data_IF_028991509845
#
_entry.id   IF_028991509845
#
_cell.length_a   1.000
_cell.length_b   1.000
_cell.length_c   1.000
_cell.angle_alpha   90.00
_cell.angle_beta   90.00
_cell.angle_gamma   90.00
#
_symmetry.space_group_name_H-M   'P 1'
#
loop_
_entity.id
_entity.type
_entity.pdbx_description
1 polymer ?
#
# COMPACT_ATOMS: atom_id res chain seq x y z
N UNK A 1 -5.96 -12.41 8.71
CA UNK A 1 -4.67 -11.78 7.61
C UNK A 1 -3.94 -10.83 8.58
N UNK A 2 -2.59 -10.98 8.09
CA UNK A 2 -1.90 -9.98 8.88
C UNK A 2 -0.98 -8.99 7.56
N UNK A 3 -1.05 -8.05 7.78
CA UNK A 3 -0.72 -6.74 7.02
C UNK A 3 0.32 -6.03 7.79
N UNK A 4 1.39 -5.60 7.04
CA UNK A 4 2.13 -4.99 7.41
C UNK A 4 2.76 -3.69 6.41
N UNK A 5 2.69 -2.52 6.24
CA UNK A 5 3.42 -1.54 4.63
C UNK A 5 4.24 -0.68 5.62
N UNK A 6 5.16 -0.33 4.90
CA UNK A 6 6.15 0.41 4.94
C UNK A 6 6.66 1.23 3.62
N UNK A 7 8.00 2.19 3.35
CA UNK A 7 8.23 2.38 2.57
C UNK A 7 9.77 2.43 2.31
N UNK A 8 10.46 2.44 1.21
CA UNK A 8 11.74 2.65 1.05
C UNK A 8 12.15 3.47 -0.05
N UNK A 9 13.15 3.92 0.81
CA UNK A 9 14.34 5.13 -0.56
C UNK A 9 15.15 4.41 -0.96
N UNK A 10 15.45 4.90 -2.49
CA UNK A 10 16.83 4.10 -2.97
C UNK A 10 16.95 4.80 -4.59
N UNK A 11 18.15 5.91 -4.11
CA UNK A 11 18.44 6.88 -5.27
C UNK A 11 17.69 7.75 -5.60
N UNK A 12 17.10 8.61 -4.22
CA UNK A 12 15.65 9.39 -4.79
C UNK A 12 14.70 9.15 -4.62
N UNK A 13 14.47 7.60 -5.44
CA UNK A 13 13.11 7.32 -5.34
C UNK A 13 12.46 6.77 -3.85
N UNK A 14 10.75 6.70 -3.95
CA UNK A 14 10.19 5.97 -2.92
C UNK A 14 9.94 5.10 -3.86
N UNK A 15 9.58 4.14 -2.54
CA UNK A 15 9.01 2.69 -2.80
C UNK A 15 7.96 2.43 -1.70
N UNK A 16 6.92 2.06 -2.35
CA UNK A 16 5.54 1.25 -1.03
C UNK A 16 6.25 -0.19 -1.14
N UNK A 17 6.55 -0.82 0.17
CA UNK A 17 6.37 -2.36 0.64
C UNK A 17 5.45 -3.01 1.54
N UNK A 18 4.72 -3.51 0.84
CA UNK A 18 4.19 -4.37 1.66
C UNK A 18 4.03 -5.44 1.75
N UNK A 19 4.03 -5.77 3.24
CA UNK A 19 4.19 -7.40 3.84
C UNK A 19 2.70 -8.17 4.20
N UNK A 20 2.35 -9.03 3.27
CA UNK A 20 0.82 -9.58 3.81
C UNK A 20 1.28 -11.78 4.20
N UNK A 21 0.72 -11.61 5.40
CA UNK A 21 0.75 -13.43 5.65
C UNK A 21 -0.97 -13.49 5.54
N UNK A 22 -1.23 -14.90 5.23
CA UNK A 22 -2.41 -16.13 5.76
C UNK A 22 -1.76 -16.85 6.93
N UNK A 23 -3.01 -17.53 7.87
CA UNK A 23 -2.43 -18.88 8.58
C UNK A 23 -2.77 -20.08 7.53
N UNK A 24 -3.42 -19.69 6.49
CA UNK A 24 -3.30 -21.14 5.20
C UNK A 24 -2.99 -20.64 4.09
N UNK A 25 -2.90 -20.84 3.12
CA UNK A 25 -2.65 -20.50 2.02
C UNK A 25 -4.20 -20.15 1.16
N UNK A 26 -4.20 -18.90 0.97
CA UNK A 26 -5.39 -17.88 0.40
C UNK A 26 -5.32 -17.42 -0.53
N UNK A 27 -5.86 -17.38 -1.49
CA UNK A 27 -6.54 -16.53 -2.75
C UNK A 27 -6.79 -14.78 -2.25
N UNK A 28 -5.59 -13.88 -2.34
CA UNK A 28 -6.32 -12.13 -1.73
C UNK A 28 -6.08 -11.89 -2.81
N UNK A 29 -6.87 -10.41 -2.93
CA UNK A 29 -6.84 -8.78 -3.72
C UNK A 29 -5.69 -8.00 -2.77
N UNK A 30 -4.48 -7.39 -3.14
CA UNK A 30 -3.91 -6.54 -2.07
C UNK A 30 -4.40 -5.14 -2.64
N UNK A 31 -4.42 -4.06 -2.16
CA UNK A 31 -4.32 -2.89 -2.44
C UNK A 31 -2.85 -2.01 -1.74
N UNK A 32 -2.68 -1.18 -2.36
CA UNK A 32 -1.51 -0.37 -2.04
C UNK A 32 -1.74 1.14 -2.49
N UNK A 33 -2.24 2.23 -1.13
CA UNK A 33 -1.70 3.55 -1.76
C UNK A 33 -1.41 4.72 -0.88
N UNK A 34 -0.69 5.76 -0.88
CA UNK A 34 -0.20 7.06 -0.37
C UNK A 34 -0.99 7.94 0.42
N UNK A 35 -1.49 8.38 1.51
CA UNK A 35 -2.11 9.57 1.09
C UNK A 35 -1.57 10.82 2.13
N UNK A 36 -1.07 11.94 1.81
CA UNK A 36 -1.35 13.14 2.31
C UNK A 36 -2.06 13.60 3.40
N UNK A 37 -1.23 13.74 4.63
CA UNK A 37 -1.85 14.73 6.14
C UNK A 37 -1.10 16.27 5.88
N UNK A 38 -2.16 16.96 5.99
CA UNK A 38 -3.42 17.07 6.42
C UNK A 38 -4.66 16.56 4.71
N UNK A 39 -5.38 16.19 5.16
CA UNK A 39 -6.65 16.55 4.16
C UNK A 39 -6.70 15.42 3.23
N UNK A 40 -6.19 13.98 3.39
CA UNK A 40 -6.13 12.58 2.95
C UNK A 40 -6.38 12.49 1.21
N UNK A 41 -5.05 13.03 0.66
CA UNK A 41 -5.04 13.13 -0.79
C UNK A 41 -4.16 12.09 -1.27
N UNK A 42 -5.16 11.33 -2.16
CA UNK A 42 -4.34 9.65 -2.19
C UNK A 42 -3.48 9.65 -2.72
N UNK A 43 -2.11 9.77 -3.28
CA UNK A 43 -1.08 10.09 -4.48
C UNK A 43 -1.49 8.19 -4.54
N UNK A 44 -1.03 7.82 -5.67
CA UNK A 44 -0.81 6.99 -6.29
C UNK A 44 0.44 6.55 -7.19
N UNK A 45 0.92 5.03 -6.95
CA UNK A 45 2.03 5.03 -6.85
C UNK A 45 2.21 5.06 -8.88
N UNK A 46 1.49 4.94 -9.59
CA UNK A 46 1.28 5.56 -10.98
C UNK A 46 0.43 6.61 -11.61
N UNK A 47 -0.60 6.99 -10.39
CA UNK A 47 -2.02 7.76 -10.70
C UNK A 47 -3.12 6.71 -10.88
N UNK A 48 -3.03 5.47 -10.48
CA UNK A 48 -4.11 4.40 -10.07
C UNK A 48 -3.59 4.02 -9.07
N UNK A 49 -4.76 2.75 -7.99
CA UNK A 49 -4.91 2.55 -7.04
C UNK A 49 -4.10 0.86 -7.56
N UNK A 50 -2.68 0.80 -6.71
CA UNK A 50 -2.49 -0.74 -7.22
C UNK A 50 -2.88 -1.61 -6.93
N UNK A 51 -3.45 -2.32 -8.24
CA UNK A 51 -3.93 -3.82 -6.83
C UNK A 51 -3.73 -5.08 -7.37
N UNK A 52 -2.99 -5.91 -6.77
CA UNK A 52 -2.10 -7.17 -7.13
C UNK A 52 -3.34 -8.25 -7.01
N UNK A 53 -3.97 -8.21 -8.21
CA UNK A 53 -4.61 -9.55 -7.77
C UNK A 53 -4.34 -10.52 -7.94
N UNK A 54 -5.53 -11.49 -7.48
CA UNK A 54 -5.37 -13.16 -7.35
C UNK A 54 -4.30 -13.58 -6.71
N UNK A 55 -3.56 -13.08 -5.80
CA UNK A 55 -2.11 -13.47 -5.46
C UNK A 55 -2.32 -14.33 -4.34
N UNK A 56 -1.59 -15.65 -3.89
CA UNK A 56 -2.07 -16.92 -2.98
C UNK A 56 -1.00 -16.32 -1.99
N UNK A 57 -1.17 -16.17 -1.03
CA UNK A 57 -0.37 -15.68 0.44
C UNK A 57 -0.15 -16.97 1.12
N UNK A 58 0.35 -17.15 2.34
CA UNK A 58 0.70 -18.30 3.13
C UNK A 58 1.12 -17.96 4.47
N UNK A 59 1.30 -19.19 5.50
CA UNK A 59 2.01 -18.83 6.51
C UNK A 59 3.27 -17.94 6.78
N UNK A 60 4.17 -18.25 5.50
CA UNK A 60 5.66 -17.30 5.36
C UNK A 60 5.50 -16.18 4.91
N UNK A 61 4.30 -15.47 4.22
CA UNK A 61 3.74 -14.07 4.23
C UNK A 61 4.29 -13.77 2.55
N UNK A 62 3.66 -12.62 1.92
CA UNK A 62 4.76 -12.67 1.20
C UNK A 62 4.94 -10.84 0.59
N UNK A 63 5.92 -10.35 -0.02
CA UNK A 63 6.23 -9.09 -0.69
C UNK A 63 5.62 -8.74 -1.53
N UNK A 64 5.23 -7.59 -1.22
CA UNK A 64 4.83 -6.38 -2.64
C UNK A 64 5.18 -5.47 -2.71
N UNK A 65 6.19 -5.27 -3.90
CA UNK A 65 6.66 -3.42 -3.70
C UNK A 65 6.28 -2.93 -5.03
N UNK A 66 6.28 -1.82 -5.13
CA UNK A 66 5.93 -0.88 -6.05
C UNK A 66 6.35 0.44 -5.97
N UNK A 67 6.90 1.23 -7.01
CA UNK A 67 7.97 2.34 -6.97
C UNK A 67 6.60 3.56 -7.10
N UNK A 68 6.79 4.48 -6.35
CA UNK A 68 5.78 5.59 -6.23
C UNK A 68 5.97 6.80 -7.14
N UNK A 69 5.49 6.63 -8.50
CA UNK A 69 5.90 7.72 -9.17
C UNK A 69 5.00 8.39 -9.53
N UNK A 70 4.04 8.94 -8.99
CA UNK A 70 3.18 9.73 -8.36
C UNK A 70 4.26 11.31 -7.59
N UNK A 71 4.73 12.44 -8.63
CA UNK A 71 4.88 13.50 -8.25
C UNK A 71 4.60 13.91 -6.47
N UNK A 72 5.56 13.30 -5.58
CA UNK A 72 4.96 13.85 -4.22
C UNK A 72 5.60 15.59 -3.73
N UNK A 73 4.82 16.35 -2.93
CA UNK A 73 5.03 17.33 -2.74
C UNK A 73 6.15 17.67 -1.74
N UNK A 74 7.11 18.08 -1.65
CA UNK A 74 7.95 19.14 -0.66
C UNK A 74 7.48 19.33 0.52
N UNK A 75 8.05 19.08 2.04
CA UNK A 75 7.75 19.26 3.05
C UNK A 75 6.25 18.79 3.31
N UNK A 76 5.88 17.74 2.62
CA UNK A 76 4.63 17.35 2.86
C UNK A 76 4.55 15.58 3.01
N UNK A 77 3.86 15.29 4.75
CA UNK A 77 4.46 14.10 5.29
C UNK A 77 3.09 13.28 4.06
N UNK A 78 3.26 12.56 3.95
CA UNK A 78 3.00 11.06 3.23
C UNK A 78 2.53 9.90 3.75
N UNK A 79 1.28 9.02 4.77
CA UNK A 79 1.52 7.39 4.88
C UNK A 79 0.98 6.84 3.67
N UNK A 80 1.82 5.75 4.39
CA UNK A 80 1.59 4.73 3.25
C UNK A 80 0.70 3.29 3.77
N UNK A 81 -0.30 2.81 2.81
CA UNK A 81 -1.68 2.29 3.54
C UNK A 81 -1.66 0.86 2.46
N UNK A 82 -1.80 -0.15 3.13
CA UNK A 82 -2.46 -1.71 2.73
C UNK A 82 -3.36 -1.77 3.00
N UNK A 83 -4.51 -2.98 1.87
CA UNK A 83 -5.55 -3.23 2.64
C UNK A 83 -5.94 -4.90 1.44
N UNK A 84 -6.19 -5.58 2.05
CA UNK A 84 -6.46 -6.71 1.69
C UNK A 84 -7.90 -7.43 1.73
N UNK A 85 -7.97 -7.78 0.47
CA UNK A 85 -9.41 -8.73 0.51
C UNK A 85 -9.49 -10.09 -0.11
N UNK A 86 -10.13 -10.92 0.08
CA UNK A 86 -10.26 -12.68 -0.63
C UNK A 86 -10.51 -12.27 -1.88
N UNK A 87 -10.03 -13.12 -2.47
CA UNK A 87 -10.17 -12.62 -4.07
C UNK A 87 -11.33 -12.96 -4.55
N UNK A 88 -11.86 -12.45 -5.82
CA UNK A 88 -13.30 -12.24 -5.99
C UNK A 88 -14.26 -11.36 -5.02
N UNK A 89 -13.79 -10.97 -4.09
CA UNK A 89 -14.79 -9.98 -3.40
C UNK A 89 -15.00 -8.68 -4.55
N UNK A 90 -16.04 -8.02 -3.90
CA UNK A 90 -16.51 -6.69 -4.57
C UNK A 90 -15.11 -5.66 -4.04
N UNK A 91 -14.91 -4.63 -5.04
CA UNK A 91 -14.37 -3.70 -5.43
C UNK A 91 -14.51 -2.60 -3.53
N UNK A 92 -13.73 -2.39 -2.75
CA UNK A 92 -14.16 -1.12 -1.89
C UNK A 92 -14.96 0.03 -3.09
N UNK A 93 -15.76 0.34 -1.76
CA UNK A 93 -16.65 1.61 -2.80
C UNK A 93 -15.80 2.91 -2.45
N UNK A 94 -15.08 2.73 -1.80
CA UNK A 94 -13.62 3.46 -1.20
C UNK A 94 -13.15 3.25 -0.21
N UNK A 95 -11.65 3.75 -0.39
CA UNK A 95 -10.24 3.45 0.21
C UNK A 95 -10.15 4.21 1.79
N UNK A 96 -11.57 3.51 2.53
CA UNK A 96 -11.64 4.06 3.73
C UNK A 96 -12.10 2.98 4.54
N UNK A 97 -11.86 1.31 4.47
CA UNK A 97 -12.06 0.45 5.27
C UNK A 97 -10.81 -0.25 5.51
N UNK A 98 -10.40 -0.52 6.72
CA UNK A 98 -9.70 -1.33 7.59
C UNK A 98 -8.28 -1.46 6.69
N UNK A 99 -7.72 -0.73 6.33
CA UNK A 99 -6.40 -0.05 5.94
C UNK A 99 -5.30 -0.43 7.37
N UNK A 100 -4.28 -1.37 6.95
CA UNK A 100 -3.04 -0.78 8.22
C UNK A 100 -2.14 0.27 7.73
N UNK A 101 -2.31 1.26 8.17
CA UNK A 101 -1.37 2.67 7.53
C UNK A 101 0.09 2.37 8.38
N UNK A 102 1.15 2.21 7.78
CA UNK A 102 2.59 1.96 7.76
C UNK A 102 3.19 3.38 8.44
N UNK A 103 4.31 3.37 8.40
CA UNK A 103 4.76 4.57 8.91
C UNK A 103 4.76 5.78 7.53
N UNK A 104 4.98 7.37 8.28
CA UNK A 104 4.98 8.46 7.41
C UNK A 104 6.19 8.73 7.04
N UNK A 105 6.02 8.96 5.68
CA UNK A 105 6.90 9.51 4.94
C UNK A 105 7.02 10.71 5.04
N UNK A 106 8.39 11.00 5.49
CA UNK A 106 8.60 12.83 5.66
C UNK A 106 9.53 12.86 4.24
N UNK A 107 8.74 13.48 2.95
CA UNK A 107 9.67 14.24 2.40
C UNK A 107 10.39 15.53 2.34
N UNK A 108 11.95 15.43 2.30
CA UNK A 108 12.66 16.63 2.44
C UNK A 108 12.07 17.84 1.61
N UNK A 109 12.42 18.70 2.00
CA UNK A 109 12.68 19.74 1.25
C UNK A 109 13.74 20.06 -0.03
#
# INVERSE_FOLDING_TARGET
>A
MKETVCYEVAGGKYSLVAYVSAPAPTLVDVYGWVSAQPGNVYAYPDGSPKSWRSVKVGPDGQEFKFAIETALSPGRAYDVHVSTRKAGGPTPAAVTSTAVTGHSLPIAP
#
